data_IF_427862037634
#
_entry.id   IF_427862037634
#
_cell.length_a   1.000
_cell.length_b   1.000
_cell.length_c   1.000
_cell.angle_alpha   90.00
_cell.angle_beta   90.00
_cell.angle_gamma   90.00
#
_symmetry.space_group_name_H-M   'P 1'
#
loop_
_entity.id
_entity.type
_entity.pdbx_description
1 polymer ?
#
# COMPACT_ATOMS: atom_id res chain seq x y z
N UNK A 1 -32.67 -14.18 -19.52
CA UNK A 1 -31.86 -14.57 -17.91
C UNK A 1 -30.32 -14.22 -18.38
N UNK A 2 -29.54 -13.24 -17.59
CA UNK A 2 -28.28 -13.40 -18.08
C UNK A 2 -27.46 -13.62 -16.76
N UNK A 3 -27.20 -14.50 -17.08
CA UNK A 3 -25.70 -14.94 -17.24
C UNK A 3 -24.57 -14.12 -16.51
N UNK A 4 -24.65 -14.09 -14.75
CA UNK A 4 -24.36 -13.87 -14.25
C UNK A 4 -23.08 -14.40 -13.89
N UNK A 5 -21.76 -14.40 -14.63
CA UNK A 5 -20.25 -14.62 -14.29
C UNK A 5 -20.18 -13.99 -13.13
N UNK A 6 -20.29 -14.81 -11.91
CA UNK A 6 -19.99 -14.03 -10.65
C UNK A 6 -18.36 -13.55 -10.09
N UNK A 7 -17.93 -12.63 -10.63
CA UNK A 7 -16.75 -11.98 -10.80
C UNK A 7 -15.81 -12.34 -9.35
N UNK A 8 -14.49 -13.00 -9.63
CA UNK A 8 -13.93 -13.51 -7.88
C UNK A 8 -13.51 -12.40 -7.12
N UNK A 9 -13.95 -12.45 -6.04
CA UNK A 9 -14.08 -11.93 -5.22
C UNK A 9 -12.85 -11.21 -4.63
N UNK A 10 -12.74 -9.75 -4.45
CA UNK A 10 -11.31 -9.13 -4.64
C UNK A 10 -10.99 -9.18 -3.25
N UNK A 11 -10.03 -9.99 -2.62
CA UNK A 11 -9.44 -10.22 -1.61
C UNK A 11 -7.90 -10.44 -1.47
N UNK A 12 -7.45 -10.21 -0.20
CA UNK A 12 -6.02 -10.16 0.10
C UNK A 12 -5.47 -10.51 1.80
N UNK A 13 -4.96 -11.08 1.65
CA UNK A 13 -3.91 -10.88 2.87
C UNK A 13 -2.55 -10.23 3.55
N UNK A 14 -2.74 -10.12 3.99
CA UNK A 14 -0.80 -9.01 3.81
C UNK A 14 -0.72 -9.38 5.71
N UNK A 15 1.21 -10.33 6.29
CA UNK A 15 1.61 -10.07 7.17
C UNK A 15 2.47 -9.20 7.03
N UNK A 16 3.14 -8.61 7.95
CA UNK A 16 3.48 -7.11 8.32
C UNK A 16 4.73 -7.34 9.91
N UNK A 17 6.05 -7.50 9.76
CA UNK A 17 7.04 -7.37 10.87
C UNK A 17 7.87 -6.89 11.04
N UNK A 18 7.87 -5.48 12.01
CA UNK A 18 8.79 -4.74 11.98
C UNK A 18 9.06 -5.25 13.62
N UNK A 19 10.51 -4.47 14.35
CA UNK A 19 10.75 -4.41 15.59
C UNK A 19 10.01 -3.71 16.57
N UNK A 20 8.65 -2.81 16.08
CA UNK A 20 7.89 -2.36 17.12
C UNK A 20 6.60 -2.72 16.47
N UNK A 21 6.05 -3.52 15.59
CA UNK A 21 4.57 -3.79 15.55
C UNK A 21 4.87 -5.26 14.73
N UNK A 22 3.56 -6.50 15.01
CA UNK A 22 3.58 -7.62 14.21
C UNK A 22 1.82 -7.52 13.55
N UNK A 23 1.66 -7.65 12.60
CA UNK A 23 0.53 -6.91 11.66
C UNK A 23 0.17 -8.29 10.67
N UNK A 24 -1.04 -8.71 11.36
CA UNK A 24 -2.05 -9.34 10.29
C UNK A 24 -3.16 -8.89 9.98
N UNK A 25 -3.01 -8.78 8.58
CA UNK A 25 -4.07 -8.34 7.57
C UNK A 25 -5.06 -9.20 6.45
N UNK A 26 -6.51 -9.60 6.73
CA UNK A 26 -7.34 -10.24 5.44
C UNK A 26 -8.42 -9.50 5.11
N UNK A 27 -8.32 -8.54 4.15
CA UNK A 27 -9.70 -8.06 3.88
C UNK A 27 -10.02 -8.90 2.33
N UNK A 28 -11.86 -8.60 2.30
CA UNK A 28 -12.47 -8.90 1.49
C UNK A 28 -13.26 -7.47 0.86
N UNK A 29 -13.12 -6.80 -0.24
CA UNK A 29 -13.87 -5.61 -0.81
C UNK A 29 -15.39 -5.63 -1.28
N UNK A 30 -15.88 -7.60 -1.35
CA UNK A 30 -16.61 -7.87 -2.08
C UNK A 30 -17.87 -8.26 -0.99
N UNK A 31 -17.89 -7.83 0.17
CA UNK A 31 -18.71 -8.67 1.03
C UNK A 31 -19.54 -7.95 1.49
N UNK A 32 -20.38 -7.06 0.75
CA UNK A 32 -21.51 -5.85 1.04
C UNK A 32 -22.81 -7.06 2.04
N UNK A 33 -23.22 -8.27 1.45
CA UNK A 33 -24.28 -8.62 2.49
C UNK A 33 -23.34 -9.63 3.50
N UNK A 34 -22.55 -9.85 3.58
CA UNK A 34 -21.66 -11.07 4.69
C UNK A 34 -20.76 -10.61 5.04
N UNK A 35 -20.72 -9.54 5.71
CA UNK A 35 -20.10 -8.30 6.02
C UNK A 35 -18.96 -9.49 7.45
N UNK A 36 -17.91 -9.61 7.83
CA UNK A 36 -17.11 -10.57 9.03
C UNK A 36 -15.99 -9.22 9.00
N UNK A 37 -16.36 -8.67 9.66
CA UNK A 37 -15.26 -7.70 10.74
C UNK A 37 -14.97 -7.86 12.09
N UNK A 38 -13.58 -8.10 11.91
CA UNK A 38 -12.97 -8.09 12.97
C UNK A 38 -11.30 -7.68 13.16
N UNK A 39 -11.63 -6.52 14.36
CA UNK A 39 -10.20 -5.75 14.14
C UNK A 39 -9.99 -5.27 16.01
N UNK A 40 -8.75 -5.82 16.32
CA UNK A 40 -7.41 -5.76 17.36
C UNK A 40 -6.22 -5.11 16.56
N UNK A 41 -6.47 -4.11 16.49
CA UNK A 41 -4.91 -2.85 17.06
C UNK A 41 -4.33 -2.81 18.27
N UNK A 42 -5.46 -3.03 19.38
CA UNK A 42 -4.72 -2.15 20.68
C UNK A 42 -5.50 -1.20 21.05
N UNK A 43 -5.75 -0.03 20.46
CA UNK A 43 -5.95 1.16 20.07
C UNK A 43 -7.50 1.08 20.05
N UNK A 44 -8.45 1.34 21.09
CA UNK A 44 -10.01 0.77 21.10
C UNK A 44 -10.62 1.94 19.67
N UNK A 45 -9.98 3.13 19.93
CA UNK A 45 -11.07 4.05 19.00
C UNK A 45 -10.47 3.80 17.57
N UNK A 46 -9.36 3.45 17.35
CA UNK A 46 -8.74 3.17 16.00
C UNK A 46 -9.61 1.99 15.49
N UNK A 47 -9.83 1.18 16.23
CA UNK A 47 -10.33 -0.07 15.65
C UNK A 47 -11.73 0.34 15.49
N UNK A 48 -12.69 0.93 16.06
CA UNK A 48 -13.82 1.94 15.83
C UNK A 48 -13.69 2.49 14.50
N UNK A 49 -12.66 3.04 14.27
CA UNK A 49 -12.46 3.59 13.21
C UNK A 49 -12.97 3.07 11.55
N UNK A 50 -11.61 1.85 12.05
CA UNK A 50 -11.65 0.75 10.94
C UNK A 50 -12.71 -0.35 10.65
N UNK A 51 -13.62 -0.20 11.72
CA UNK A 51 -14.68 -0.64 11.90
C UNK A 51 -15.71 -0.40 11.06
N UNK A 52 -15.96 1.30 11.00
CA UNK A 52 -16.54 2.14 10.51
C UNK A 52 -16.49 2.25 8.88
N UNK A 53 -14.89 1.82 8.61
CA UNK A 53 -14.60 1.62 7.71
C UNK A 53 -15.17 0.89 6.46
N UNK A 54 -15.10 -0.39 7.42
CA UNK A 54 -15.14 -1.65 6.39
C UNK A 54 -16.90 -1.67 6.66
N UNK A 55 -17.26 -1.61 7.32
CA UNK A 55 -18.41 -1.73 7.68
C UNK A 55 -19.58 -0.53 6.79
N UNK A 56 -18.74 0.63 5.99
CA UNK A 56 -19.66 1.07 5.17
C UNK A 56 -19.40 1.24 3.90
N UNK A 57 -17.72 1.08 4.08
CA UNK A 57 -17.09 0.64 2.48
C UNK A 57 -17.69 -1.08 2.05
N UNK A 58 -18.46 -1.52 2.47
CA UNK A 58 -19.35 -2.94 2.37
C UNK A 58 -17.73 -3.97 2.21
N UNK A 59 -16.84 -4.04 2.99
CA UNK A 59 -15.49 -5.14 3.98
C UNK A 59 -15.87 -5.84 4.55
N UNK A 60 -15.40 -7.07 4.16
CA UNK A 60 -14.63 -7.81 5.50
C UNK A 60 -13.85 -7.60 5.61
N UNK A 61 -13.18 -7.53 7.07
CA UNK A 61 -11.80 -7.05 7.39
C UNK A 61 -11.28 -7.76 9.03
N UNK A 62 -10.46 -8.43 8.81
CA UNK A 62 -9.80 -9.07 9.73
C UNK A 62 -8.29 -8.67 10.32
N UNK A 63 -8.38 -7.67 11.41
CA UNK A 63 -6.97 -7.21 11.36
C UNK A 63 -6.50 -7.35 13.14
N UNK A 64 -5.36 -8.05 13.06
CA UNK A 64 -4.65 -8.03 14.50
C UNK A 64 -3.61 -7.40 14.30
N UNK A 65 -2.73 -6.73 15.34
CA UNK A 65 -1.38 -6.03 15.60
C UNK A 65 -1.45 -6.32 16.89
N UNK A 66 -0.21 -6.65 17.42
CA UNK A 66 0.55 -6.28 18.39
C UNK A 66 2.06 -5.30 18.30
N UNK A 67 1.39 -3.61 18.87
CA UNK A 67 2.53 -3.01 18.49
C UNK A 67 3.13 -2.37 19.97
N UNK A 68 3.99 -1.66 20.13
CA UNK A 68 5.06 -1.04 21.27
C UNK A 68 3.99 0.05 22.14
N UNK A 69 2.70 -0.10 22.59
CA UNK A 69 1.74 1.11 22.75
C UNK A 69 2.19 1.30 24.45
N UNK A 70 3.66 0.73 24.91
CA UNK A 70 4.35 1.41 26.02
C UNK A 70 4.65 2.30 25.78
N UNK A 71 5.27 2.71 25.01
CA UNK A 71 5.98 3.87 23.86
C UNK A 71 4.65 5.10 23.73
N UNK A 72 4.22 4.55 22.52
CA UNK A 72 2.87 5.40 22.33
C UNK A 72 2.29 4.89 21.21
N UNK A 73 0.89 5.64 20.62
CA UNK A 73 0.34 5.20 19.86
C UNK A 73 0.93 5.09 18.21
N UNK A 74 1.81 5.61 18.13
CA UNK A 74 2.25 6.19 16.60
C UNK A 74 2.34 5.04 16.17
N UNK A 75 3.57 4.54 15.97
CA UNK A 75 3.93 2.96 15.18
C UNK A 75 2.81 2.35 15.04
N UNK A 76 2.05 1.87 16.15
CA UNK A 76 0.36 0.42 15.50
C UNK A 76 -0.10 1.38 14.55
N UNK A 77 -0.50 2.92 15.04
CA UNK A 77 -1.36 3.11 14.40
C UNK A 77 -1.17 3.81 12.69
N UNK A 78 0.24 4.01 12.35
CA UNK A 78 0.83 4.09 11.59
C UNK A 78 0.91 2.83 10.51
N UNK A 79 1.49 1.88 11.02
CA UNK A 79 1.54 0.78 10.59
C UNK A 79 0.52 -0.19 10.22
N UNK A 80 -0.51 0.17 11.27
CA UNK A 80 -1.97 -0.94 10.84
C UNK A 80 -2.13 0.02 9.95
N UNK A 81 -2.30 0.71 8.79
CA UNK A 81 -2.79 2.12 8.34
C UNK A 81 -1.78 1.76 7.05
N UNK A 82 -0.17 1.41 7.21
CA UNK A 82 0.16 1.01 5.83
C UNK A 82 -0.02 -0.89 5.45
N UNK A 83 -0.61 -1.06 6.28
CA UNK A 83 -0.71 -2.53 5.64
C UNK A 83 -2.03 -3.07 5.53
N UNK A 84 -2.62 -2.12 5.69
CA UNK A 84 -4.69 -1.98 5.56
C UNK A 84 -4.38 -1.04 4.02
N UNK A 85 -3.84 -0.29 3.71
CA UNK A 85 -4.01 -0.16 2.58
C UNK A 85 -2.54 -0.86 1.68
N UNK A 86 -2.01 -1.64 2.11
CA UNK A 86 -1.15 -2.67 1.14
C UNK A 86 -2.05 -3.72 1.07
N UNK A 87 -3.04 -3.93 2.06
CA UNK A 87 -3.88 -5.07 1.41
C UNK A 87 -5.13 -4.30 0.38
N UNK A 88 -5.52 -3.36 0.96
CA UNK A 88 -6.71 -2.73 0.00
C UNK A 88 -6.22 -2.84 -1.44
N UNK A 89 -4.94 -2.63 -2.10
CA UNK A 89 -4.21 -2.52 -3.18
C UNK A 89 -4.03 -3.99 -3.45
N UNK A 90 -3.99 -4.69 -2.97
CA UNK A 90 -3.61 -5.88 -3.35
C UNK A 90 -4.71 -6.80 -4.01
N UNK A 91 -5.85 -6.44 -3.15
CA UNK A 91 -7.32 -6.87 -3.56
C UNK A 91 -7.91 -6.22 -4.47
N UNK A 92 -7.52 -5.12 -4.62
CA UNK A 92 -8.17 -4.46 -5.79
C UNK A 92 -7.39 -4.87 -7.08
N UNK A 93 -6.14 -5.28 -6.79
CA UNK A 93 -5.33 -5.76 -8.04
C UNK A 93 -5.20 -4.93 -9.53
N UNK A 94 -5.27 -4.96 -10.60
CA UNK A 94 -5.48 -4.03 -11.53
C UNK A 94 -6.75 -3.45 -11.42
N UNK A 95 -6.73 -1.98 -11.38
CA UNK A 95 -7.59 -1.38 -11.70
C UNK A 95 -8.61 -0.97 -12.84
N UNK A 96 -9.54 -2.11 -13.45
CA UNK A 96 -9.70 -2.01 -14.73
C UNK A 96 -11.12 -2.39 -14.30
N UNK A 97 -11.97 -1.82 -15.35
CA UNK A 97 -13.26 -1.78 -15.01
C UNK A 97 -14.66 -1.38 -13.83
N UNK A 98 -13.78 -0.88 -13.50
CA UNK A 98 -14.10 0.35 -12.07
C UNK A 98 -14.12 1.79 -12.01
N UNK A 99 -14.98 2.36 -11.22
CA UNK A 99 -15.52 3.82 -11.52
C UNK A 99 -14.36 4.57 -11.52
N UNK A 100 -13.02 4.17 -11.01
CA UNK A 100 -11.80 4.74 -10.63
C UNK A 100 -12.18 6.28 -9.66
N UNK A 101 -13.05 7.33 -9.93
CA UNK A 101 -13.52 8.30 -8.91
C UNK A 101 -14.93 7.70 -8.07
N UNK A 102 -14.04 8.12 -6.72
CA UNK A 102 -15.72 8.22 -5.93
C UNK A 102 -15.63 9.69 -4.74
N UNK A 103 -17.22 9.98 -4.38
CA UNK A 103 -17.03 10.99 -3.15
C UNK A 103 -18.03 10.40 -2.18
N UNK A 104 -17.90 11.29 -1.54
CA UNK A 104 -19.20 10.91 -0.24
C UNK A 104 -18.90 12.21 0.62
N UNK A 105 -20.31 12.61 1.02
CA UNK A 105 -20.63 13.39 2.10
C UNK A 105 -21.45 12.77 3.27
N UNK A 106 -21.03 12.29 4.24
CA UNK A 106 -21.02 11.88 5.52
C UNK A 106 -21.10 12.85 6.89
N UNK A 107 -22.43 13.18 7.12
CA UNK A 107 -22.75 13.30 8.66
C UNK A 107 -22.58 12.41 9.85
N UNK A 108 -22.03 13.21 11.03
CA UNK A 108 -21.99 12.30 12.18
C UNK A 108 -23.17 13.66 12.99
N UNK A 109 -24.29 13.56 13.10
CA UNK A 109 -24.78 14.78 14.17
C UNK A 109 -24.76 16.13 14.00
N UNK A 110 -23.60 16.96 14.27
CA UNK A 110 -23.39 18.50 13.90
C UNK A 110 -22.31 18.48 12.99
N UNK A 111 -21.46 16.90 12.97
CA UNK A 111 -20.06 17.42 12.02
C UNK A 111 -20.78 16.60 10.96
N UNK A 112 -19.47 17.03 9.46
CA UNK A 112 -19.89 16.99 8.64
C UNK A 112 -18.65 16.86 7.54
N UNK A 113 -18.64 15.22 7.07
CA UNK A 113 -17.10 15.10 6.24
C UNK A 113 -17.41 14.76 4.92
N UNK A 114 -16.45 15.29 4.50
CA UNK A 114 -16.20 14.80 2.80
C UNK A 114 -14.92 14.38 2.12
N UNK A 115 -15.37 13.00 1.77
CA UNK A 115 -14.30 12.41 0.96
C UNK A 115 -14.04 12.08 -0.35
N UNK A 116 -12.89 12.71 -1.28
CA UNK A 116 -12.88 12.25 -2.73
C UNK A 116 -11.66 11.47 -2.64
N UNK A 117 -11.70 10.09 -3.82
CA UNK A 117 -10.63 9.24 -3.83
C UNK A 117 -10.34 8.79 -5.64
N UNK A 118 -9.17 9.38 -6.31
CA UNK A 118 -8.73 8.56 -7.51
C UNK A 118 -8.05 7.42 -6.99
N UNK A 119 -8.60 5.97 -7.66
CA UNK A 119 -7.81 5.13 -7.63
C UNK A 119 -6.67 5.23 -8.72
N UNK A 120 -5.48 6.08 -8.41
CA UNK A 120 -4.59 6.58 -9.49
C UNK A 120 -3.15 6.38 -9.76
N UNK A 121 -3.15 5.52 -9.32
CA UNK A 121 -1.70 4.90 -8.76
C UNK A 121 -0.97 6.12 -8.69
N UNK A 122 -1.22 6.77 -7.95
CA UNK A 122 -0.30 7.90 -7.70
C UNK A 122 -0.20 8.56 -5.86
N UNK A 123 0.67 8.14 -4.99
CA UNK A 123 0.33 8.07 -3.75
C UNK A 123 0.38 9.76 -3.59
N UNK A 124 -1.12 9.93 -3.09
CA UNK A 124 -1.03 11.59 -2.73
C UNK A 124 -2.10 11.79 -1.30
N UNK A 125 -1.88 12.55 -0.67
CA UNK A 125 -3.09 12.65 0.51
C UNK A 125 -3.52 14.45 0.87
N UNK A 126 -4.38 14.85 1.14
CA UNK A 126 -4.77 15.78 1.51
C UNK A 126 -5.63 16.29 2.87
N UNK A 127 -5.49 16.28 3.90
CA UNK A 127 -6.47 15.76 5.10
C UNK A 127 -6.36 16.82 5.86
N UNK A 128 -7.61 17.65 6.44
CA UNK A 128 -8.34 18.80 6.82
C UNK A 128 -9.25 18.35 8.07
N UNK A 129 -9.37 17.90 8.98
CA UNK A 129 -10.38 17.42 10.16
C UNK A 129 -10.36 18.05 10.96
N UNK A 130 -9.50 19.46 11.17
CA UNK A 130 -9.56 20.69 12.29
C UNK A 130 -10.12 19.77 13.99
N UNK A 131 -9.28 19.31 14.07
CA UNK A 131 -9.65 18.16 15.44
C UNK A 131 -8.96 19.49 16.26
N UNK A 132 -9.47 19.43 17.27
CA UNK A 132 -9.41 19.91 18.37
C UNK A 132 -8.63 19.96 19.76
N UNK A 133 -8.91 18.33 20.59
CA UNK A 133 -8.69 17.43 21.39
C UNK A 133 -7.22 17.37 21.28
N UNK A 134 -6.27 16.57 22.24
CA UNK A 134 -5.02 16.00 21.71
C UNK A 134 -5.23 14.54 21.88
N UNK A 135 -6.21 13.87 22.49
CA UNK A 135 -6.74 12.44 21.96
C UNK A 135 -8.52 12.40 22.13
N UNK A 136 -8.81 11.23 21.41
CA UNK A 136 -9.87 10.61 21.87
C UNK A 136 -9.90 8.93 21.98
N UNK A 137 -10.09 9.07 23.30
CA UNK A 137 -9.78 7.77 24.08
C UNK A 137 -8.20 7.18 23.77
N UNK A 138 -7.80 6.63 23.72
CA UNK A 138 -6.35 5.76 23.35
C UNK A 138 -5.68 6.39 21.97
N UNK A 139 -6.39 7.02 21.34
CA UNK A 139 -5.47 7.92 19.91
C UNK A 139 -5.06 9.04 20.12
N UNK A 140 -4.19 9.52 20.02
CA UNK A 140 -4.09 10.64 20.13
C UNK A 140 -4.65 11.45 18.46
N UNK A 141 -4.70 12.81 18.35
CA UNK A 141 -5.43 12.91 17.22
C UNK A 141 -4.79 13.55 16.15
N UNK A 142 -3.42 13.73 16.30
CA UNK A 142 -2.48 13.61 15.47
C UNK A 142 -2.12 12.60 14.60
N UNK A 143 -2.33 11.42 15.22
CA UNK A 143 -2.52 10.13 13.94
C UNK A 143 -3.87 9.68 13.03
N UNK A 144 -4.65 10.78 13.71
CA UNK A 144 -6.09 10.15 12.85
C UNK A 144 -5.38 11.03 11.30
N UNK A 145 -5.30 12.13 11.18
CA UNK A 145 -4.64 12.99 9.88
C UNK A 145 -3.50 11.44 9.26
N UNK A 146 -2.77 11.03 10.36
CA UNK A 146 -1.24 10.19 9.48
C UNK A 146 -1.86 9.05 9.29
N UNK A 147 -3.17 8.78 9.62
CA UNK A 147 -3.54 6.84 9.43
C UNK A 147 -4.28 7.07 7.99
N UNK A 148 -4.89 8.28 8.23
CA UNK A 148 -5.49 8.68 6.47
C UNK A 148 -4.70 8.16 5.39
N UNK A 149 -3.01 9.35 5.80
CA UNK A 149 -2.31 9.41 4.95
C UNK A 149 -1.30 8.42 4.73
N UNK A 150 -1.20 7.58 5.18
CA UNK A 150 -0.02 6.65 5.44
C UNK A 150 -1.14 5.35 4.78
N UNK A 151 -2.41 4.91 4.60
CA UNK A 151 -3.89 4.39 4.09
C UNK A 151 -3.06 4.80 2.49
N UNK A 152 -3.57 6.00 2.46
CA UNK A 152 -3.70 6.25 1.19
C UNK A 152 -2.20 6.29 0.19
N UNK A 153 -1.26 6.67 1.06
CA UNK A 153 0.51 6.11 0.65
C UNK A 153 0.70 4.82 -0.25
N UNK A 154 0.43 3.98 0.99
CA UNK A 154 0.58 2.27 0.90
C UNK A 154 -0.49 2.07 -0.42
N UNK A 155 -1.98 2.78 -0.43
CA UNK A 155 -2.72 2.02 -1.14
C UNK A 155 -2.51 2.65 -3.05
N UNK A 156 -1.50 3.86 -2.97
CA UNK A 156 -1.40 3.92 -4.43
C UNK A 156 -2.51 4.74 -5.05
N UNK A 157 -3.15 5.54 -3.98
CA UNK A 157 -4.67 6.49 -4.16
C UNK A 157 -4.40 7.79 -4.21
N UNK A 158 -5.09 8.76 -4.55
CA UNK A 158 -5.04 10.18 -4.52
C UNK A 158 -5.92 10.17 -3.58
N UNK A 159 -6.08 10.81 -2.33
CA UNK A 159 -7.07 11.18 -1.09
C UNK A 159 -7.35 12.52 -0.73
N UNK A 160 -8.75 13.24 -0.55
CA UNK A 160 -8.90 14.28 -0.02
C UNK A 160 -10.18 13.91 1.00
N UNK A 161 -9.60 14.52 2.03
CA UNK A 161 -10.48 14.24 3.59
C UNK A 161 -11.06 15.22 4.16
N UNK A 162 -11.88 16.29 4.39
CA UNK A 162 -11.88 17.59 4.65
C UNK A 162 -13.29 17.27 5.95
N UNK A 163 -13.36 17.76 6.90
CA UNK A 163 -13.86 18.16 7.77
C UNK A 163 -14.82 19.50 7.74
N UNK A 164 -15.85 19.88 6.93
CA UNK A 164 -17.04 21.13 6.48
C UNK A 164 -17.15 21.72 7.88
N UNK A 165 -17.64 20.95 8.98
CA UNK A 165 -18.05 21.75 10.57
C UNK A 165 -17.87 20.43 11.19
N UNK A 166 -18.54 20.69 12.35
CA UNK A 166 -18.23 20.01 13.41
C UNK A 166 -17.93 20.47 14.66
N UNK A 167 -18.07 20.08 16.06
CA UNK A 167 -17.90 20.50 17.29
C UNK A 167 -16.90 19.64 18.20
N UNK A 168 -17.78 18.13 18.15
CA UNK A 168 -17.07 16.85 18.48
C UNK A 168 -16.25 15.89 17.91
N UNK A 169 -15.05 16.01 18.16
CA UNK A 169 -13.77 15.34 17.51
C UNK A 169 -13.97 14.14 17.45
N UNK A 170 -14.72 13.20 17.85
CA UNK A 170 -15.14 11.93 17.56
C UNK A 170 -15.99 12.24 16.74
N UNK A 171 -17.38 13.07 16.50
CA UNK A 171 -18.29 12.76 15.50
C UNK A 171 -17.05 13.43 13.80
N UNK A 172 -16.64 14.36 14.08
CA UNK A 172 -15.52 14.99 12.95
C UNK A 172 -14.85 13.35 12.66
N UNK A 173 -14.32 12.85 13.29
CA UNK A 173 -13.46 11.67 12.96
C UNK A 173 -13.79 10.71 12.76
N UNK A 174 -15.25 10.59 12.75
CA UNK A 174 -15.66 9.40 12.33
C UNK A 174 -16.71 9.03 11.34
N UNK A 175 -17.15 10.92 11.00
CA UNK A 175 -18.21 11.00 9.83
C UNK A 175 -16.98 11.07 8.83
N UNK A 176 -15.68 11.19 8.89
CA UNK A 176 -14.70 11.26 7.75
C UNK A 176 -14.01 10.40 7.58
N UNK A 177 -14.02 9.08 8.36
CA UNK A 177 -13.79 7.67 7.66
C UNK A 177 -15.13 7.24 7.67
N UNK A 178 -16.60 7.10 7.57
CA UNK A 178 -17.83 7.00 7.09
C UNK A 178 -17.55 7.57 5.34
N UNK A 179 -16.90 9.02 5.41
CA UNK A 179 -16.80 9.62 4.36
C UNK A 179 -16.38 8.69 3.27
N UNK A 180 -15.02 8.83 3.68
CA UNK A 180 -13.91 7.83 2.82
C UNK A 180 -14.53 6.29 2.80
N UNK A 181 -15.07 5.58 3.36
CA UNK A 181 -15.57 4.53 3.00
C UNK A 181 -16.80 4.17 2.16
N UNK A 182 -17.36 5.40 1.90
CA UNK A 182 -18.36 5.32 0.88
C UNK A 182 -17.79 6.02 -0.78
N UNK A 183 -16.88 6.71 -0.41
CA UNK A 183 -16.23 7.17 -1.08
C UNK A 183 -15.29 6.22 -1.90
N UNK A 184 -14.73 5.46 -1.38
CA UNK A 184 -13.92 4.31 -1.80
C UNK A 184 -14.67 3.06 -2.83
N UNK A 185 -16.10 2.72 -1.66
CA UNK A 185 -16.81 1.82 -2.18
C UNK A 185 -17.32 2.31 -3.76
N UNK A 186 -17.60 3.70 -3.97
CA UNK A 186 -17.86 3.99 -5.28
C UNK A 186 -17.13 3.87 -6.17
N UNK A 187 -15.32 4.36 -5.74
CA UNK A 187 -14.46 4.19 -6.41
C UNK A 187 -14.19 3.02 -7.25
N UNK A 188 -14.04 1.92 -6.68
CA UNK A 188 -14.13 0.91 -6.83
C UNK A 188 -15.25 -0.39 -7.61
N UNK A 189 -16.19 0.44 -7.76
CA UNK A 189 -17.96 -0.17 -8.19
C UNK A 189 -17.34 -0.72 -9.63
N UNK A 190 -17.50 -1.82 -10.32
CA UNK A 190 -17.70 -2.24 -11.41
C UNK A 190 -18.55 -1.43 -11.89
N UNK A 191 -18.05 -0.87 -13.46
CA UNK A 191 -18.73 -0.45 -14.24
C UNK A 191 -19.38 -1.42 -15.48
N UNK A 192 -19.04 -2.39 -15.50
CA UNK A 192 -19.50 -3.62 -16.04
C UNK A 192 -18.89 -3.53 -17.46
N UNK A 193 -17.78 -2.69 -17.53
CA UNK A 193 -17.04 -2.84 -19.23
C UNK A 193 -15.45 -3.56 -18.19
N UNK A 194 -14.21 -3.81 -19.26
CA UNK A 194 -13.30 -4.14 -19.07
C UNK A 194 -12.36 -2.60 -19.46
N UNK A 195 -12.29 -1.20 -19.25
CA UNK A 195 -11.85 -0.61 -19.86
C UNK A 195 -10.61 -0.51 -18.80
N UNK A 196 -9.42 0.24 -19.17
CA UNK A 196 -9.48 1.00 -17.94
C UNK A 196 -9.02 2.67 -17.82
N UNK A 197 -9.84 2.93 -16.80
CA UNK A 197 -10.47 4.39 -17.04
C UNK A 197 -9.35 5.33 -17.21
N UNK A 198 -8.51 5.29 -17.97
CA UNK A 198 -7.66 6.41 -18.00
C UNK A 198 -6.95 6.63 -19.52
N UNK A 199 -6.74 8.37 -19.66
CA UNK A 199 -6.30 8.46 -21.30
C UNK A 199 -4.88 8.16 -21.55
N UNK A 200 -4.56 7.83 -20.11
CA UNK A 200 -2.68 7.04 -20.92
C UNK A 200 -2.85 5.33 -20.66
N UNK A 201 -3.69 5.04 -20.93
CA UNK A 201 -4.03 3.57 -20.56
C UNK A 201 -3.44 2.47 -19.98
N UNK A 202 -3.41 3.23 -18.45
CA UNK A 202 -2.64 2.87 -17.37
C UNK A 202 -2.97 3.03 -16.32
N UNK A 203 -3.33 3.03 -15.22
CA UNK A 203 -4.19 3.46 -13.56
C UNK A 203 -3.45 3.01 -12.77
N UNK A 204 -2.56 2.11 -12.69
CA UNK A 204 -1.59 1.03 -11.50
C UNK A 204 -0.87 0.43 -12.14
N UNK A 205 0.88 0.72 -12.31
CA UNK A 205 1.25 -0.45 -12.27
C UNK A 205 1.51 -0.98 -11.02
N UNK A 206 0.99 -2.41 -10.98
CA UNK A 206 1.82 -2.91 -10.11
C UNK A 206 3.33 -3.77 -10.83
N UNK A 207 4.46 -3.18 -10.27
CA UNK A 207 5.49 -3.33 -10.79
C UNK A 207 5.73 -4.92 -10.34
N UNK A 208 5.18 -5.68 -11.04
CA UNK A 208 5.78 -6.97 -11.21
C UNK A 208 7.28 -6.65 -11.27
N UNK A 209 8.39 -7.27 -10.45
CA UNK A 209 9.71 -7.36 -10.82
C UNK A 209 10.05 -7.94 -12.02
N UNK A 210 9.87 -7.39 -13.48
CA UNK A 210 10.42 -8.17 -14.55
C UNK A 210 11.79 -7.26 -14.51
N UNK A 211 12.90 -8.04 -13.78
CA UNK A 211 13.69 -7.65 -14.39
C UNK A 211 13.80 -8.08 -15.91
N UNK A 212 14.56 -7.10 -16.91
CA UNK A 212 14.28 -6.80 -17.94
C UNK A 212 15.97 -7.68 -18.54
N UNK A 213 15.97 -8.86 -18.85
CA UNK A 213 17.09 -9.57 -18.97
C UNK A 213 18.03 -8.62 -19.67
N UNK A 214 17.83 -7.40 -20.64
CA UNK A 214 18.72 -7.13 -21.28
C UNK A 214 19.60 -5.86 -20.75
N UNK A 215 19.16 -5.59 -19.97
CA UNK A 215 20.05 -4.54 -18.64
C UNK A 215 21.37 -4.94 -17.89
N UNK A 216 20.59 -6.12 -17.91
CA UNK A 216 21.53 -6.78 -16.14
C UNK A 216 22.52 -7.06 -16.87
N UNK A 217 22.39 -8.04 -18.17
CA UNK A 217 23.69 -8.99 -18.75
C UNK A 217 24.70 -7.90 -19.10
N UNK A 218 24.66 -6.31 -19.14
CA UNK A 218 25.81 -5.24 -19.74
C UNK A 218 26.24 -4.83 -18.63
N UNK A 219 26.09 -5.48 -17.51
CA UNK A 219 26.83 -4.17 -16.07
C UNK A 219 27.06 -4.93 -14.97
N UNK A 220 27.35 -6.46 -15.34
CA UNK A 220 28.15 -7.92 -14.54
C UNK A 220 28.08 -8.67 -15.42
N UNK A 221 29.91 -8.89 -16.05
CA UNK A 221 30.18 -10.41 -16.59
C UNK A 221 29.66 -11.77 -16.24
N UNK A 222 29.79 -11.52 -14.66
CA UNK A 222 28.70 -12.56 -13.94
C UNK A 222 27.86 -12.87 -13.53
N UNK A 223 26.83 -12.15 -14.13
CA UNK A 223 25.37 -11.81 -13.39
C UNK A 223 24.34 -13.23 -13.51
N UNK A 224 24.81 -13.98 -15.13
CA UNK A 224 24.16 -14.90 -15.11
C UNK A 224 24.60 -16.48 -14.37
N UNK A 225 25.59 -16.33 -14.02
CA UNK A 225 26.21 -17.68 -13.03
C UNK A 225 25.98 -17.29 -12.16
N UNK A 226 25.70 -15.70 -11.53
CA UNK A 226 25.24 -15.96 -10.42
C UNK A 226 23.43 -16.04 -9.67
N UNK A 227 23.05 -15.88 -11.20
CA UNK A 227 21.45 -15.57 -11.24
C UNK A 227 21.19 -17.68 -11.48
N UNK A 228 21.88 -18.42 -11.75
CA UNK A 228 21.88 -19.92 -11.38
C UNK A 228 22.34 -20.39 -10.80
N UNK A 229 23.35 -19.74 -10.00
CA UNK A 229 23.65 -20.19 -8.43
C UNK A 229 22.35 -20.04 -7.37
N UNK A 230 22.20 -18.72 -7.29
CA UNK A 230 20.99 -18.22 -6.54
C UNK A 230 19.37 -19.03 -6.72
N UNK A 231 19.00 -19.55 -8.39
CA UNK A 231 18.11 -20.12 -8.79
C UNK A 231 17.79 -21.59 -8.15
N UNK A 232 19.66 -22.02 -8.34
CA UNK A 232 19.55 -23.65 -7.80
C UNK A 232 19.42 -23.64 -6.14
N UNK A 233 20.07 -22.77 -5.36
CA UNK A 233 20.05 -23.09 -4.20
C UNK A 233 18.20 -22.16 -3.44
N UNK A 234 17.93 -21.73 -3.97
CA UNK A 234 16.16 -21.43 -4.22
C UNK A 234 15.49 -22.67 -4.04
N UNK A 235 16.17 -23.54 -4.98
CA UNK A 235 15.29 -25.00 -5.52
C UNK A 235 15.48 -26.05 -4.71
N UNK A 236 16.59 -25.63 -4.15
CA UNK A 236 17.78 -27.21 -3.30
C UNK A 236 18.19 -27.20 -2.21
N UNK A 237 18.14 -25.70 -1.25
CA UNK A 237 18.62 -25.58 -0.25
C UNK A 237 20.50 -24.84 -1.08
N UNK A 238 21.07 -24.06 0.11
CA UNK A 238 22.20 -23.68 -0.12
C UNK A 238 23.41 -24.65 -0.35
N UNK A 239 23.05 -25.69 0.74
CA UNK A 239 24.06 -27.05 1.35
C UNK A 239 24.01 -27.96 0.07
N UNK A 240 23.16 -27.87 -0.82
CA UNK A 240 22.71 -29.05 -1.96
C UNK A 240 24.30 -29.45 -2.63
N UNK A 241 24.47 -30.02 -2.71
CA UNK A 241 25.66 -30.86 -3.71
C UNK A 241 25.36 -30.56 -5.16
N UNK A 242 24.17 -30.51 -5.79
CA UNK A 242 24.12 -30.09 -6.60
C UNK A 242 24.04 -28.54 -7.20
N UNK A 243 24.47 -28.24 -6.61
CA UNK A 243 24.50 -26.86 -6.72
C UNK A 243 25.94 -26.07 -6.86
N UNK A 244 26.68 -27.07 -6.44
CA UNK A 244 28.14 -27.20 -6.34
C UNK A 244 29.13 -26.49 -7.37
N UNK A 245 28.27 -27.07 -8.96
CA UNK A 245 28.93 -26.64 -10.10
C UNK A 245 28.24 -25.36 -10.27
N UNK A 246 27.23 -24.88 -10.36
CA UNK A 246 27.14 -23.47 -10.17
C UNK A 246 27.91 -22.33 -9.68
N UNK A 247 28.14 -22.97 -8.12
CA UNK A 247 29.05 -22.36 -7.30
C UNK A 247 30.34 -22.11 -8.30
N UNK A 248 30.69 -23.38 -8.53
CA UNK A 248 32.26 -23.39 -9.32
C UNK A 248 32.17 -22.35 -10.58
N UNK A 249 31.33 -22.63 -11.24
CA UNK A 249 30.93 -21.68 -11.92
C UNK A 249 30.87 -19.75 -12.30
N UNK A 250 30.22 -20.08 -10.95
CA UNK A 250 30.15 -18.09 -10.30
C UNK A 250 32.10 -17.67 -10.30
N UNK A 251 32.48 -18.69 -9.13
CA UNK A 251 33.82 -18.48 -8.54
C UNK A 251 34.99 -18.35 -10.25
N UNK A 252 34.81 -19.11 -11.02
CA UNK A 252 35.55 -19.00 -12.62
C UNK A 252 35.34 -17.63 -13.21
N UNK A 253 33.90 -17.36 -13.43
CA UNK A 253 33.56 -15.96 -13.98
C UNK A 253 34.28 -15.11 -13.17
N UNK A 254 34.53 -14.96 -11.78
CA UNK A 254 34.66 -13.60 -10.90
C UNK A 254 36.20 -13.96 -10.68
N UNK A 255 36.86 -14.88 -11.16
CA UNK A 255 38.20 -14.93 -11.55
C UNK A 255 38.82 -14.58 -12.78
N UNK A 256 38.24 -13.99 -13.67
CA UNK A 256 38.27 -13.18 -14.99
C UNK A 256 38.50 -11.92 -14.55
N UNK A 257 39.92 -11.75 -15.50
CA UNK A 257 40.28 -10.06 -15.53
C UNK A 257 39.16 -9.59 -16.23
N UNK A 258 38.76 -8.41 -15.48
CA UNK A 258 37.27 -7.65 -15.76
C UNK A 258 38.39 -6.39 -17.05
N UNK A 259 37.90 -6.55 -17.88
CA UNK A 259 38.23 -5.72 -18.87
C UNK A 259 37.59 -3.98 -18.53
N UNK A 260 38.73 -3.19 -18.23
CA UNK A 260 38.03 -1.62 -17.50
C UNK A 260 37.67 -1.01 -19.24
N UNK A 261 36.22 -1.22 -18.98
CA UNK A 261 35.47 -0.43 -20.45
C UNK A 261 35.73 1.30 -19.73
N UNK A 262 35.42 1.71 -21.13
CA UNK A 262 36.04 3.02 -21.09
C UNK A 262 34.73 3.69 -20.34
N UNK A 263 35.19 4.25 -19.19
CA UNK A 263 33.96 4.98 -19.26
C UNK A 263 33.50 6.51 -19.57
N UNK A 264 32.15 6.21 -19.82
CA UNK A 264 31.43 7.06 -20.62
C UNK A 264 30.33 7.82 -19.46
N UNK A 265 30.48 8.70 -19.13
CA UNK A 265 30.22 10.27 -18.58
C UNK A 265 27.99 10.02 -18.52
N UNK A 266 27.81 10.36 -17.18
CA UNK A 266 27.23 11.61 -16.88
C UNK A 266 26.57 11.04 -15.28
N UNK A 267 27.55 11.89 -14.07
CA UNK A 267 27.72 13.59 -13.95
C UNK A 267 28.33 14.11 -12.87
N UNK A 268 29.56 12.89 -12.53
CA UNK A 268 30.79 13.46 -12.02
C UNK A 268 31.65 14.41 -12.57
N UNK A 269 31.33 15.07 -13.80
CA UNK A 269 31.91 15.46 -14.79
C UNK A 269 32.09 17.23 -14.14
N UNK A 270 30.36 17.17 -13.98
CA UNK A 270 30.78 18.83 -13.10
C UNK A 270 31.11 19.59 -11.87
N UNK A 271 31.11 18.11 -10.99
CA UNK A 271 31.49 18.41 -9.33
C UNK A 271 32.90 17.86 -9.11
N UNK A 272 33.58 17.85 -10.30
CA UNK A 272 35.18 17.48 -10.62
C UNK A 272 35.76 18.64 -10.67
N UNK A 273 34.60 20.02 -11.48
CA UNK A 273 35.14 21.30 -11.59
C UNK A 273 34.66 22.40 -10.75
N UNK A 274 34.40 22.20 -10.02
CA UNK A 274 33.76 23.74 -8.97
C UNK A 274 34.65 23.74 -7.89
N UNK A 275 35.68 22.34 -7.49
CA UNK A 275 36.02 22.76 -5.86
C UNK A 275 37.78 22.88 -6.31
N UNK A 276 38.11 23.46 -7.68
CA UNK A 276 39.14 24.20 -8.13
C UNK A 276 39.11 26.29 -8.14
N UNK A 277 37.75 26.77 -7.59
CA UNK A 277 37.98 28.23 -7.91
C UNK A 277 37.69 28.83 -6.32
N UNK A 278 37.30 28.07 -5.24
CA UNK A 278 37.56 28.76 -4.03
C UNK A 278 37.68 26.98 -2.84
#
# INVERSE_FOLDING_TARGET
MSDTTQQPARTASIERKTNETDISIKVNLDSKMDQQIDIATGIGFLDHMYHALAKHGGWSLTLKCTGDLHIDDHHTAEDTAIALGMAFKQALGTPKGIKRFGHAYCPLDEALSRAVVDISGRPYASIDLGLKREKIGDLSCEMIPHVLFSFATAAGITLHVDVLKGDNDHHRSESAFKALAVAIRQAVEHTGTNDVPSTKGTSMKLKALKVRPKKLLEASPCIGEMGAMLECWSRSGVDDPRCAQTAKALATCMSKPVKKSKATNTINYHLARLGKQL
#
